data_IF_505037051895
#
_entry.id   IF_505037051895
#
_cell.length_a   1.000
_cell.length_b   1.000
_cell.length_c   1.000
_cell.angle_alpha   90.00
_cell.angle_beta   90.00
_cell.angle_gamma   90.00
#
_symmetry.space_group_name_H-M   'P 1'
#
loop_
_entity.id
_entity.type
_entity.pdbx_description
1 polymer ?
#
# COMPACT_ATOMS: atom_id res chain seq x y z
N UNK A 1 0.07 -10.27 -13.31
CA UNK A 1 -0.30 -11.37 -12.89
C UNK A 1 -0.56 -11.14 -11.67
N UNK A 2 -1.88 -11.47 -10.78
CA UNK A 2 -2.08 -11.30 -9.61
C UNK A 2 -0.78 -11.86 -8.72
N UNK A 3 -1.56 -11.06 -7.53
CA UNK A 3 -0.18 -11.64 -6.43
C UNK A 3 1.15 -11.24 -6.11
N UNK A 4 1.64 -10.10 -7.09
CA UNK A 4 2.77 -9.67 -6.73
C UNK A 4 2.96 -8.34 -5.75
N UNK A 5 4.02 -8.81 -4.75
CA UNK A 5 3.94 -7.15 -3.86
C UNK A 5 4.39 -5.53 -4.88
N UNK A 6 3.37 -5.22 -4.86
CA UNK A 6 3.47 -3.75 -5.34
C UNK A 6 3.66 -2.82 -4.62
N UNK A 7 3.44 -2.31 -3.19
CA UNK A 7 3.30 -1.61 -2.54
C UNK A 7 3.20 -1.94 -1.67
N UNK A 8 4.24 -0.66 0.40
CA UNK A 8 3.81 -1.12 1.25
C UNK A 8 4.08 0.04 1.94
N UNK A 9 3.56 0.23 3.01
CA UNK A 9 3.67 1.74 3.71
C UNK A 9 4.11 1.30 5.55
N UNK A 10 5.25 2.30 5.25
CA UNK A 10 5.75 2.29 6.81
C UNK A 10 5.04 3.34 7.47
N UNK A 11 4.43 3.75 8.73
CA UNK A 11 3.80 4.57 9.29
C UNK A 11 4.56 4.65 10.63
N UNK A 12 5.17 5.66 10.87
CA UNK A 12 6.38 6.38 11.58
C UNK A 12 5.57 7.56 12.67
N UNK A 13 6.27 7.11 14.06
CA UNK A 13 6.08 8.96 14.69
C UNK A 13 6.77 9.75 14.18
N UNK A 14 7.92 9.41 13.91
CA UNK A 14 8.91 10.53 13.12
C UNK A 14 9.38 10.36 12.07
N UNK A 15 8.56 11.19 10.85
CA UNK A 15 9.07 10.74 9.22
C UNK A 15 10.27 10.78 8.94
N UNK A 16 11.47 11.65 9.36
CA UNK A 16 12.31 12.43 9.30
C UNK A 16 13.31 11.13 10.26
N UNK A 17 13.30 10.60 11.05
CA UNK A 17 13.77 9.72 11.63
C UNK A 17 13.76 8.13 10.84
N UNK A 18 12.60 8.21 10.77
CA UNK A 18 12.01 7.05 9.95
C UNK A 18 13.13 6.91 8.22
N UNK A 19 12.68 8.01 7.95
CA UNK A 19 13.40 7.92 6.62
C UNK A 19 14.85 8.27 6.93
N UNK A 20 15.71 8.40 8.17
CA UNK A 20 17.20 8.27 7.90
C UNK A 20 17.30 6.76 8.45
N UNK A 21 16.50 6.43 9.42
CA UNK A 21 17.08 4.99 9.29
C UNK A 21 17.19 3.71 8.17
N UNK A 22 15.93 4.08 7.19
CA UNK A 22 15.70 3.09 6.02
C UNK A 22 16.43 3.37 4.93
N UNK A 23 16.64 4.61 4.88
CA UNK A 23 17.84 5.06 3.72
C UNK A 23 18.90 4.76 4.45
N UNK A 24 19.63 4.96 6.13
CA UNK A 24 20.73 4.51 6.26
C UNK A 24 21.00 2.54 5.84
N UNK A 25 20.27 1.78 6.33
CA UNK A 25 20.11 0.74 6.18
C UNK A 25 20.33 0.17 4.70
N UNK A 26 19.21 0.16 4.07
CA UNK A 26 19.16 -0.19 2.83
C UNK A 26 19.55 0.67 1.55
N UNK A 27 20.18 1.98 1.66
CA UNK A 27 20.08 3.47 0.53
C UNK A 27 18.75 3.49 -0.04
N UNK A 28 18.10 3.34 0.39
CA UNK A 28 17.00 3.92 -0.56
C UNK A 28 16.89 5.31 -0.45
N UNK A 29 16.25 5.89 -1.67
CA UNK A 29 16.53 6.61 -2.10
C UNK A 29 14.79 7.46 -1.63
N UNK A 30 14.69 8.18 -0.62
CA UNK A 30 13.21 8.25 -0.18
C UNK A 30 13.02 10.13 -0.07
N UNK A 31 11.76 10.25 -1.16
CA UNK A 31 11.63 11.53 -1.08
C UNK A 31 10.29 11.94 -1.28
N UNK A 32 9.83 13.42 -1.18
CA UNK A 32 8.63 13.80 -0.81
C UNK A 32 7.88 13.45 -1.98
N UNK A 33 6.80 12.67 -2.44
CA UNK A 33 5.66 12.37 -3.06
C UNK A 33 5.16 13.71 -3.84
N UNK A 34 5.19 15.12 -3.37
CA UNK A 34 4.41 16.19 -3.66
C UNK A 34 2.81 16.15 -3.84
N UNK A 35 2.30 14.87 -3.18
CA UNK A 35 0.64 15.04 -3.04
C UNK A 35 0.21 16.42 -2.08
N UNK A 36 -0.66 16.99 -2.98
CA UNK A 36 -1.29 18.09 -2.01
C UNK A 36 -1.85 17.46 -0.55
N UNK A 37 -1.39 18.47 0.40
CA UNK A 37 -2.50 18.16 1.74
C UNK A 37 -1.66 16.95 2.33
N UNK A 38 -0.70 16.51 2.35
CA UNK A 38 0.23 15.19 2.78
C UNK A 38 0.98 15.10 2.72
N UNK A 39 1.94 14.75 3.87
CA UNK A 39 3.46 14.70 4.00
C UNK A 39 3.71 13.20 3.59
N UNK A 40 3.66 12.64 2.16
CA UNK A 40 3.78 11.63 1.86
C UNK A 40 4.65 11.37 1.02
N UNK A 41 5.90 10.39 1.77
CA UNK A 41 7.04 10.35 1.06
C UNK A 41 7.13 8.89 0.54
N UNK A 42 7.55 8.66 -0.93
CA UNK A 42 7.93 7.73 -1.50
C UNK A 42 9.22 7.07 -2.30
N UNK A 43 9.22 5.94 -2.13
CA UNK A 43 10.68 5.15 -2.49
C UNK A 43 10.62 3.91 -3.62
N UNK A 44 11.82 3.40 -3.59
CA UNK A 44 11.70 2.09 -4.78
C UNK A 44 12.32 1.09 -3.75
N UNK A 45 12.22 -0.08 -4.25
CA UNK A 45 13.04 -1.31 -3.60
C UNK A 45 13.71 -1.99 -4.35
N UNK A 46 12.82 -2.40 -5.73
CA UNK A 46 13.24 -2.84 -7.01
C UNK A 46 12.20 -2.52 -8.30
N UNK A 47 12.52 -2.71 -9.55
CA UNK A 47 11.82 -2.54 -10.83
C UNK A 47 10.09 -2.63 -10.46
N UNK A 48 9.40 -1.58 -10.27
CA UNK A 48 8.01 -1.94 -9.78
C UNK A 48 7.58 -1.98 -8.45
N UNK A 49 8.24 -2.31 -7.32
CA UNK A 49 8.08 -2.50 -6.25
C UNK A 49 8.27 -1.08 -5.52
N UNK A 50 7.95 -0.30 -4.38
CA UNK A 50 8.28 0.71 -3.86
C UNK A 50 7.15 0.86 -2.13
N UNK A 51 7.25 1.85 -2.09
CA UNK A 51 6.45 2.17 -0.37
C UNK A 51 6.47 3.85 -0.38
N UNK A 52 5.23 3.94 0.67
CA UNK A 52 5.26 5.07 0.80
C UNK A 52 5.91 5.03 2.61
N UNK A 53 5.90 6.39 3.00
CA UNK A 53 6.44 6.59 4.80
C UNK A 53 6.05 7.80 4.95
N UNK A 54 4.76 7.34 5.93
CA UNK A 54 4.40 9.20 6.57
C UNK A 54 4.60 8.84 7.95
N UNK A 55 3.94 10.01 8.81
CA UNK A 55 3.80 10.32 10.39
C UNK A 55 2.22 9.63 10.33
N UNK A 56 2.21 8.53 11.31
CA UNK A 56 0.94 8.13 11.74
C UNK A 56 1.21 7.31 12.80
N UNK A 57 1.59 8.12 14.13
CA UNK A 57 1.82 7.07 15.28
C UNK A 57 0.99 6.55 15.54
N UNK A 58 -0.72 6.49 15.09
CA UNK A 58 -1.69 5.61 15.98
C UNK A 58 -1.48 4.10 15.06
N UNK A 59 -0.79 4.03 14.06
CA UNK A 59 -1.16 2.76 13.06
C UNK A 59 0.78 2.27 13.16
N UNK A 60 1.65 2.90 13.95
CA UNK A 60 3.26 2.04 13.85
C UNK A 60 3.16 0.70 14.58
N UNK A 61 3.90 0.33 13.87
CA UNK A 61 4.09 -1.61 14.33
C UNK A 61 3.47 -2.61 13.11
N UNK A 62 2.69 -2.17 12.34
CA UNK A 62 2.51 -3.32 11.49
C UNK A 62 2.41 -2.22 9.73
N UNK A 63 3.37 -2.52 8.81
CA UNK A 63 3.73 -2.53 7.58
C UNK A 63 1.98 -3.04 6.78
N UNK A 64 1.64 -2.14 6.07
CA UNK A 64 0.49 -2.21 5.52
C UNK A 64 1.26 -2.52 3.87
N UNK A 65 0.64 -3.73 3.48
CA UNK A 65 1.00 -4.46 2.44
C UNK A 65 0.10 -4.42 1.35
N UNK A 66 0.50 -4.05 -0.13
CA UNK A 66 -0.76 -4.52 -0.97
C UNK A 66 -0.12 -5.27 -2.23
N UNK A 67 -0.85 -6.34 -2.34
CA UNK A 67 -0.32 -7.62 -3.85
C UNK A 67 -2.01 -6.26 -4.81
N UNK A 68 -1.16 -6.70 -6.22
CA UNK A 68 -1.43 -6.55 -7.67
C UNK A 68 -2.90 -7.36 -7.77
N UNK A 69 -3.94 -7.13 -7.92
CA UNK A 69 -5.29 -8.25 -9.11
C UNK A 69 -5.33 -7.25 -10.56
N UNK A 70 -5.73 -8.24 -11.27
CA UNK A 70 -6.16 -7.49 -12.77
C UNK A 70 -7.58 -7.50 -12.58
N UNK A 71 -8.31 -8.14 -11.85
CA UNK A 71 -10.00 -7.77 -11.51
C UNK A 71 -9.75 -7.84 -10.11
N UNK A 72 -10.13 -6.16 -9.13
CA UNK A 72 -10.20 -6.46 -7.58
C UNK A 72 -11.74 -6.55 -7.83
N UNK A 73 -12.59 -6.33 -8.14
CA UNK A 73 -13.93 -6.99 -7.84
C UNK A 73 -14.22 -8.43 -8.22
N UNK A 74 -13.37 -9.75 -8.78
CA UNK A 74 -13.69 -10.85 -8.78
C UNK A 74 -12.68 -11.42 -7.72
N UNK A 75 -11.37 -10.41 -7.35
CA UNK A 75 -10.57 -11.26 -6.13
C UNK A 75 -11.37 -10.67 -4.88
N UNK A 76 -12.08 -9.53 -4.65
CA UNK A 76 -12.94 -9.54 -3.44
C UNK A 76 -13.66 -10.34 -2.98
N UNK A 77 -14.84 -10.93 -4.16
CA UNK A 77 -15.10 -11.56 -3.77
C UNK A 77 -14.66 -13.23 -3.84
N UNK A 78 -13.22 -13.80 -3.91
CA UNK A 78 -12.59 -14.78 -3.90
C UNK A 78 -12.15 -14.94 -2.41
N UNK A 79 -11.52 -13.80 -2.04
CA UNK A 79 -11.16 -13.60 -0.60
C UNK A 79 -12.64 -13.96 -0.20
N UNK A 80 -13.89 -13.86 -0.21
CA UNK A 80 -14.77 -14.12 0.96
C UNK A 80 -15.04 -15.57 0.72
N UNK A 81 -15.15 -16.33 -0.49
CA UNK A 81 -14.89 -17.88 -0.96
C UNK A 81 -14.30 -18.24 0.00
N UNK A 82 -12.83 -18.34 0.03
CA UNK A 82 -11.86 -18.38 0.69
C UNK A 82 -11.66 -18.32 2.09
N UNK A 83 -12.46 -17.67 2.91
CA UNK A 83 -12.18 -17.61 4.15
C UNK A 83 -12.01 -16.77 4.91
N UNK A 84 -12.10 -15.25 4.22
CA UNK A 84 -11.07 -14.19 4.62
C UNK A 84 -12.56 -13.13 4.57
N UNK A 85 -11.83 -11.66 4.87
CA UNK A 85 -12.96 -11.05 4.94
C UNK A 85 -12.32 -9.82 3.89
N UNK A 86 -13.60 -9.18 2.79
CA UNK A 86 -13.23 -7.85 2.27
C UNK A 86 -14.09 -6.70 2.19
N UNK A 87 -12.98 -5.94 2.63
CA UNK A 87 -13.84 -4.24 2.61
C UNK A 87 -14.39 -3.80 0.78
N UNK A 88 -15.01 -2.84 1.32
CA UNK A 88 -15.08 -2.22 -0.16
C UNK A 88 -13.87 -1.41 -0.72
N UNK A 89 -14.00 -1.24 -2.14
CA UNK A 89 -13.10 -0.94 -2.74
C UNK A 89 -13.19 0.49 -2.83
N UNK A 90 -11.97 1.44 -2.94
CA UNK A 90 -11.94 2.89 -3.03
C UNK A 90 -11.33 2.84 -4.04
N UNK A 91 -11.55 4.23 -4.85
CA UNK A 91 -10.74 4.80 -6.22
C UNK A 91 -9.59 5.27 -5.61
N UNK A 92 -8.83 5.52 -6.32
CA UNK A 92 -7.36 6.72 -5.87
C UNK A 92 -7.43 7.11 -7.41
N UNK A 93 -7.80 8.58 -7.30
CA UNK A 93 -7.92 9.35 -8.65
C UNK A 93 -6.59 9.25 -9.57
N UNK A 94 -6.77 8.67 -10.61
CA UNK A 94 -5.74 8.54 -11.80
C UNK A 94 -4.67 7.04 -11.62
N UNK A 95 -4.82 6.45 -10.46
CA UNK A 95 -3.84 5.49 -9.83
C UNK A 95 -4.90 4.14 -10.13
N UNK A 96 -5.52 3.92 -9.44
CA UNK A 96 -6.16 2.66 -9.39
C UNK A 96 -7.39 2.52 -8.51
N UNK A 97 -7.61 1.21 -8.22
CA UNK A 97 -8.30 0.58 -7.04
C UNK A 97 -7.85 -0.14 -5.50
N UNK A 98 -8.10 0.18 -4.66
CA UNK A 98 -7.74 -0.62 -3.24
C UNK A 98 -8.77 -1.21 -2.18
N UNK A 99 -8.19 -2.23 -1.76
CA UNK A 99 -9.46 -2.54 -0.86
C UNK A 99 -8.25 -3.37 0.18
N UNK A 100 -8.68 -3.01 1.48
CA UNK A 100 -8.25 -3.80 2.80
C UNK A 100 -8.68 -5.13 2.82
N UNK A 101 -8.11 -5.83 3.13
CA UNK A 101 -8.90 -7.28 3.43
C UNK A 101 -8.31 -7.95 4.65
N UNK A 102 -8.57 -9.27 5.07
CA UNK A 102 -8.18 -10.39 5.45
C UNK A 102 -8.24 -11.55 5.57
N UNK A 103 -7.12 -12.43 5.36
CA UNK A 103 -7.08 -13.56 5.09
C UNK A 103 -7.74 -14.64 6.17
N UNK A 104 -7.68 -15.69 5.88
CA UNK A 104 -8.35 -16.91 6.86
C UNK A 104 -7.40 -17.04 8.11
N UNK A 105 -7.12 -16.41 8.14
CA UNK A 105 -6.21 -16.46 9.83
C UNK A 105 -5.91 -14.78 10.43
N UNK A 106 -6.58 -13.92 9.72
CA UNK A 106 -7.14 -12.60 10.30
C UNK A 106 -5.84 -11.88 9.86
N UNK A 107 -4.88 -12.11 9.27
CA UNK A 107 -3.64 -11.05 8.82
C UNK A 107 -4.50 -10.45 7.67
N UNK A 108 -3.92 -8.77 7.81
CA UNK A 108 -4.34 -7.93 7.14
C UNK A 108 -3.55 -7.92 5.81
N UNK A 109 -3.88 -7.23 4.98
CA UNK A 109 -3.66 -7.09 3.77
C UNK A 109 -4.24 -6.46 2.69
N UNK A 110 -3.93 -5.93 1.66
CA UNK A 110 -4.54 -4.92 0.63
C UNK A 110 -4.55 -5.28 -0.64
N UNK A 111 -5.54 -5.28 -1.88
CA UNK A 111 -5.13 -5.22 -2.75
C UNK A 111 -5.27 -4.05 -3.55
N UNK A 112 -4.73 -3.92 -4.76
CA UNK A 112 -4.39 -2.96 -5.86
C UNK A 112 -4.87 -3.53 -7.27
N UNK A 113 -5.60 -2.56 -7.97
CA UNK A 113 -5.75 -2.74 -9.57
C UNK A 113 -5.34 -1.67 -9.83
N UNK A 114 -4.25 -1.50 -10.77
CA UNK A 114 -4.15 -0.12 -11.68
C UNK A 114 -5.36 -0.26 -12.62
N UNK A 115 -5.74 1.69 -12.15
CA UNK A 115 -6.78 1.83 -13.13
C UNK A 115 -6.70 3.46 -13.37
N UNK A 116 -5.65 4.26 -14.35
CA UNK A 116 -5.73 4.90 -14.54
C UNK A 116 -7.10 6.16 -14.80
N UNK A 117 -8.02 5.27 -15.20
CA UNK A 117 -9.31 5.69 -15.29
C UNK A 117 -10.13 6.74 -14.24
N UNK A 118 -9.46 5.99 -13.15
CA UNK A 118 -10.38 6.15 -11.74
C UNK A 118 -10.43 7.76 -11.70
N UNK A 119 -11.72 8.36 -11.77
CA UNK A 119 -12.37 9.69 -11.62
C UNK A 119 -11.54 10.69 -10.16
N UNK A 120 -10.71 11.74 -10.51
CA UNK A 120 -10.10 12.91 -9.74
C UNK A 120 -11.30 13.49 -9.30
#
# INVERSE_FOLDING_TARGET
MAGRLVHFEIRAHDADRAQGFWSGLFGWEIADSGMPGMEYRVFRTGEGEGGGLFADPGSVGNLKVYFDTDDIDASLARVRELGGEAGEKTGIPHVGWSAGCTDSEGNAFNLFQSDESVAG
#
